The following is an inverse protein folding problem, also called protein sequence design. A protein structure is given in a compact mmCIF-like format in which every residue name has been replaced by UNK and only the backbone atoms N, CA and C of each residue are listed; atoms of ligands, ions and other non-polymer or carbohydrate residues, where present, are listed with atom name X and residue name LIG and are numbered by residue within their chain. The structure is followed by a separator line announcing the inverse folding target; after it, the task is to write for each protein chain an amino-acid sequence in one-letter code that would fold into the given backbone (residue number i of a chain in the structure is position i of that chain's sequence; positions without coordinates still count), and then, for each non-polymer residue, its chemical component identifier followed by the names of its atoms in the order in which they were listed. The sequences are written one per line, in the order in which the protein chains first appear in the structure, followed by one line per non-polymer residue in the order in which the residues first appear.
data_IF_123492296983
#
_entry.id   IF_123492296983
#
_cell.length_a   1.000
_cell.length_b   1.000
_cell.length_c   1.000
_cell.angle_alpha   90.00
_cell.angle_beta   90.00
_cell.angle_gamma   90.00
#
_symmetry.space_group_name_H-M   'P 1'
#
loop_
_entity.id
_entity.type
_entity.pdbx_description
1 polymer ?
#
# COMPACT_ATOMS: atom_id res chain seq x y z
N UNK A 1 -43.74 33.69 29.67
CA UNK A 1 -42.31 34.10 29.29
C UNK A 1 -41.33 32.73 29.05
N UNK A 2 -41.54 31.89 28.52
CA UNK A 2 -40.40 31.07 28.19
C UNK A 2 -40.12 30.04 27.21
N UNK A 3 -40.69 30.55 26.06
CA UNK A 3 -40.30 30.08 24.89
C UNK A 3 -39.56 31.16 23.86
N UNK A 4 -40.26 32.00 23.79
CA UNK A 4 -39.14 33.27 23.08
C UNK A 4 -37.34 33.29 23.54
N UNK A 5 -37.19 33.26 24.50
CA UNK A 5 -35.93 33.46 25.27
C UNK A 5 -34.94 32.10 24.97
N UNK A 6 -35.56 31.22 24.99
CA UNK A 6 -34.81 29.84 24.73
C UNK A 6 -35.02 29.98 23.16
N UNK A 7 -35.41 29.87 22.34
CA UNK A 7 -35.72 30.26 20.60
C UNK A 7 -34.30 31.34 20.54
N UNK A 8 -34.48 32.40 21.18
CA UNK A 8 -33.34 33.22 21.07
C UNK A 8 -31.75 32.73 21.36
N UNK A 9 -31.56 32.28 22.25
CA UNK A 9 -30.74 31.83 23.15
C UNK A 9 -30.34 30.70 22.05
N UNK A 10 -31.09 29.53 21.50
CA UNK A 10 -30.79 28.45 20.63
C UNK A 10 -30.35 29.13 19.24
N UNK A 11 -30.80 30.16 18.83
CA UNK A 11 -30.16 30.91 17.44
C UNK A 11 -28.96 31.56 17.56
N UNK A 12 -28.81 32.31 18.91
CA UNK A 12 -27.33 33.29 19.38
C UNK A 12 -26.74 31.64 19.58
N UNK A 13 -26.50 30.28 20.07
CA UNK A 13 -25.85 29.46 20.19
C UNK A 13 -25.58 28.67 18.59
N UNK A 14 -26.68 28.78 17.75
CA UNK A 14 -26.14 28.44 16.50
C UNK A 14 -25.19 29.29 15.62
N UNK A 15 -25.42 30.48 15.59
CA UNK A 15 -24.79 31.57 15.16
C UNK A 15 -23.48 31.79 15.64
N UNK A 16 -23.34 31.13 17.50
CA UNK A 16 -22.03 31.10 17.79
C UNK A 16 -21.22 29.85 16.84
N UNK A 17 -22.07 28.99 16.67
CA UNK A 17 -21.31 27.77 16.65
C UNK A 17 -21.39 27.49 14.97
N UNK A 18 -21.56 28.42 14.44
CA UNK A 18 -21.70 28.50 12.71
C UNK A 18 -20.72 29.34 12.63
N UNK A 19 -20.74 30.65 13.37
CA UNK A 19 -19.32 31.48 13.54
C UNK A 19 -17.90 30.74 13.59
N UNK A 20 -17.94 29.87 15.10
CA UNK A 20 -16.94 29.50 15.68
C UNK A 20 -16.56 27.96 14.61
N UNK A 21 -17.53 27.65 13.38
CA UNK A 21 -16.86 26.80 12.57
C UNK A 21 -15.90 27.27 11.05
N UNK A 22 -16.97 28.49 11.23
CA UNK A 22 -16.13 28.87 9.79
C UNK A 22 -15.16 30.20 10.65
N UNK A 23 -15.10 30.80 11.72
CA UNK A 23 -13.72 31.06 12.42
C UNK A 23 -12.49 29.80 12.46
N UNK A 24 -12.88 28.51 12.84
CA UNK A 24 -12.26 27.03 13.14
C UNK A 24 -11.61 27.06 11.52
N UNK A 25 -11.76 27.14 10.73
CA UNK A 25 -11.59 26.99 9.22
C UNK A 25 -10.52 28.18 9.17
N UNK A 26 -10.91 29.29 9.19
CA UNK A 26 -9.97 30.37 9.18
C UNK A 26 -8.65 30.77 9.97
N UNK A 27 -8.95 30.42 11.76
CA UNK A 27 -7.98 30.28 12.33
C UNK A 27 -7.10 29.26 12.38
N UNK A 28 -7.48 27.86 11.60
CA UNK A 28 -6.65 27.07 11.08
C UNK A 28 -5.51 27.82 9.59
N UNK A 29 -5.91 28.26 8.81
CA UNK A 29 -5.11 28.60 7.87
C UNK A 29 -4.10 29.94 7.99
N UNK A 30 -4.56 30.54 8.74
CA UNK A 30 -3.33 31.63 9.91
C UNK A 30 -2.47 30.44 10.51
N UNK A 31 -2.36 29.38 10.39
CA UNK A 31 -1.70 29.06 11.41
C UNK A 31 -0.32 28.34 9.93
N UNK A 32 -0.27 28.58 8.73
CA UNK A 32 0.27 28.02 7.43
C UNK A 32 1.52 28.88 7.18
N UNK A 33 1.82 30.44 7.76
CA UNK A 33 2.74 31.31 7.54
C UNK A 33 3.72 31.20 8.56
N UNK A 34 5.01 30.84 7.83
CA UNK A 34 6.02 30.14 8.60
C UNK A 34 6.50 28.58 8.58
N UNK A 35 5.39 27.75 7.86
CA UNK A 35 5.37 26.26 7.75
C UNK A 35 6.67 26.27 6.61
N UNK A 36 7.36 25.19 6.59
CA UNK A 36 7.90 24.60 5.59
C UNK A 36 7.49 24.07 4.72
N UNK A 37 7.91 24.10 3.01
CA UNK A 37 7.65 23.55 2.20
C UNK A 37 8.31 22.61 1.59
N UNK A 38 8.04 20.93 1.38
CA UNK A 38 8.74 20.06 0.86
C UNK A 38 8.58 19.87 -0.60
N UNK A 39 9.48 19.23 -1.50
CA UNK A 39 9.10 18.65 -2.23
C UNK A 39 8.67 17.04 -2.06
N UNK A 40 7.96 16.18 -2.93
CA UNK A 40 7.21 15.45 -2.43
C UNK A 40 8.22 14.11 -3.06
N UNK A 41 8.88 14.50 -3.81
CA UNK A 41 9.96 13.07 -4.61
C UNK A 41 11.13 13.10 -4.39
N UNK A 42 11.69 14.23 -3.84
CA UNK A 42 13.00 14.54 -3.22
C UNK A 42 12.91 14.32 -1.39
N UNK A 43 12.00 14.66 -1.49
CA UNK A 43 12.09 15.31 0.81
C UNK A 43 12.84 16.38 0.64
N UNK A 44 13.13 17.23 -0.30
CA UNK A 44 13.93 18.42 0.23
C UNK A 44 13.12 19.63 0.40
N UNK A 45 13.64 20.40 1.23
CA UNK A 45 13.17 21.49 1.40
C UNK A 45 12.92 22.75 0.25
N UNK A 46 11.73 23.00 0.18
CA UNK A 46 11.50 24.32 -1.31
C UNK A 46 11.97 25.67 -0.63
N UNK A 47 11.66 25.68 0.43
CA UNK A 47 11.25 26.90 1.40
C UNK A 47 10.61 27.20 2.14
N UNK A 48 10.03 28.44 2.66
CA UNK A 48 8.98 28.34 3.91
C UNK A 48 7.46 29.53 3.10
N UNK A 49 6.10 28.76 3.72
CA UNK A 49 5.39 30.09 3.39
C UNK A 49 5.43 30.99 3.95
N UNK A 50 5.52 32.45 3.35
CA UNK A 50 6.25 33.47 3.49
C UNK A 50 4.47 34.33 3.88
N UNK A 51 3.41 33.74 2.57
CA UNK A 51 2.23 34.63 2.33
C UNK A 51 1.14 34.01 1.81
N UNK A 52 0.01 33.59 2.74
CA UNK A 52 -1.01 33.37 1.82
C UNK A 52 -1.88 34.11 1.23
N UNK A 53 -2.23 33.46 -0.57
CA UNK A 53 -2.99 34.58 -1.06
C UNK A 53 -3.92 33.73 -1.21
N UNK A 54 -5.56 35.11 -0.69
CA UNK A 54 -6.69 34.45 -1.07
C UNK A 54 -7.33 35.31 -1.98
N UNK A 55 -8.96 34.41 -2.72
CA UNK A 55 -9.44 35.86 -3.33
C UNK A 55 -10.81 36.47 -2.42
N UNK A 56 -11.30 37.23 -3.64
CA UNK A 56 -12.04 38.46 -2.64
C UNK A 56 -13.00 37.87 -1.55
N UNK A 57 -13.56 36.41 -1.81
CA UNK A 57 -14.23 35.52 -1.08
C UNK A 57 -13.66 34.71 -0.09
N UNK A 58 -12.60 34.86 0.31
CA UNK A 58 -11.16 34.09 1.14
C UNK A 58 -11.11 32.76 1.17
N UNK A 59 -11.51 32.55 -0.04
CA UNK A 59 -10.86 31.19 -0.20
C UNK A 59 -9.46 31.30 -0.94
N UNK A 60 -8.54 30.70 -0.42
CA UNK A 60 -7.07 30.39 -0.44
C UNK A 60 -6.72 29.68 -1.58
N UNK A 61 -6.37 30.71 -2.77
CA UNK A 61 -5.96 30.65 -3.86
C UNK A 61 -4.37 30.19 -4.68
N UNK A 62 -3.63 30.57 -3.64
CA UNK A 62 -2.44 30.47 -3.80
C UNK A 62 -1.49 30.58 -2.67
N UNK A 63 -0.36 30.29 -2.14
CA UNK A 63 0.74 30.56 -1.57
C UNK A 63 2.34 31.30 -2.12
N UNK A 64 2.94 31.86 -1.53
CA UNK A 64 4.00 33.13 -1.78
C UNK A 64 4.87 32.50 -0.42
N UNK A 65 5.97 31.46 -1.30
CA UNK A 65 7.48 30.45 -0.97
C UNK A 65 8.51 31.32 -1.19
N UNK A 66 9.29 31.69 -0.57
CA UNK A 66 10.44 32.04 0.13
C UNK A 66 11.47 30.90 0.08
N UNK A 67 12.40 30.74 -0.59
CA UNK A 67 13.17 29.63 -0.67
C UNK A 67 14.44 30.28 -0.13
N UNK A 68 15.45 29.27 0.15
CA UNK A 68 16.94 29.47 1.14
C UNK A 68 17.71 30.69 0.50
N UNK A 69 17.33 30.96 -0.78
CA UNK A 69 17.99 32.16 -1.42
C UNK A 69 17.15 33.51 -1.37
N UNK A 70 16.23 33.48 -0.56
CA UNK A 70 15.24 34.53 -0.44
C UNK A 70 14.27 34.85 -1.54
N UNK A 71 14.44 33.97 -2.41
CA UNK A 71 13.38 34.80 -3.57
C UNK A 71 11.99 34.29 -3.23
N UNK A 72 11.48 34.99 -4.03
CA UNK A 72 10.03 34.62 -3.93
C UNK A 72 9.41 34.11 -4.92
N UNK A 73 8.56 32.77 -4.65
CA UNK A 73 7.68 32.19 -5.57
C UNK A 73 6.17 32.02 -5.22
N UNK A 74 5.41 32.63 -6.57
CA UNK A 74 4.10 32.44 -5.84
C UNK A 74 3.95 30.67 -6.82
N UNK A 75 3.23 29.97 -6.11
CA UNK A 75 2.56 28.76 -6.53
C UNK A 75 0.97 28.20 -6.31
N UNK A 76 -0.04 28.27 -6.89
CA UNK A 76 -1.29 27.89 -6.98
C UNK A 76 -1.67 26.81 -5.97
N UNK A 77 -2.61 27.27 -5.36
CA UNK A 77 -3.02 26.39 -4.12
C UNK A 77 -3.20 25.00 -4.24
N UNK A 78 -3.65 24.80 -5.51
CA UNK A 78 -3.58 22.71 -5.76
C UNK A 78 -2.37 22.32 -6.14
N UNK A 79 -1.57 23.08 -5.91
CA UNK A 79 -0.11 22.84 -6.39
C UNK A 79 0.79 21.93 -4.99
N UNK A 80 -0.24 22.42 -4.16
CA UNK A 80 0.29 21.92 -2.48
C UNK A 80 -0.47 20.77 -1.78
N UNK A 81 -0.31 19.73 -1.14
CA UNK A 81 -0.98 18.76 -0.27
C UNK A 81 -0.92 19.54 1.16
N UNK A 82 -1.95 19.65 2.05
CA UNK A 82 -1.55 20.19 3.29
C UNK A 82 -1.36 19.61 4.36
N UNK A 83 -0.49 19.44 5.22
CA UNK A 83 -0.39 18.53 6.48
C UNK A 83 -0.15 19.36 7.47
N UNK A 84 -0.63 19.08 8.90
CA UNK A 84 -0.27 19.73 10.49
C UNK A 84 1.11 19.79 10.25
N UNK A 85 2.41 19.61 9.25
CA UNK A 85 3.29 20.24 10.33
C UNK A 85 4.40 21.18 8.63
N UNK A 86 3.57 21.77 7.38
CA UNK A 86 4.01 21.97 6.92
C UNK A 86 3.17 21.91 5.23
N UNK A 87 3.21 22.07 4.04
CA UNK A 87 3.02 21.98 2.62
C UNK A 87 3.70 20.95 2.10
N UNK A 88 2.94 20.14 1.16
CA UNK A 88 4.28 19.39 0.45
C UNK A 88 3.53 19.72 -1.25
N UNK A 89 4.63 19.80 -1.87
CA UNK A 89 4.52 20.32 -3.30
C UNK A 89 4.13 18.76 -4.51
N UNK A 90 3.00 19.60 -4.86
CA UNK A 90 2.28 18.56 -6.24
C UNK A 90 3.79 18.15 -7.12
N UNK A 91 3.82 16.72 -7.06
CA UNK A 91 5.06 16.22 -8.23
C UNK A 91 4.58 16.58 -9.59
N UNK A 92 5.38 16.78 -10.88
CA UNK A 92 4.71 16.28 -12.10
C UNK A 92 4.20 15.47 -12.27
N UNK A 93 4.89 13.99 -12.42
CA UNK A 93 4.13 13.09 -12.71
C UNK A 93 2.54 12.89 -11.76
N UNK A 94 2.09 13.39 -10.85
CA UNK A 94 0.63 13.18 -10.18
C UNK A 94 -0.08 14.56 -11.27
N UNK A 95 0.66 15.64 -11.23
CA UNK A 95 -0.11 16.63 -12.03
C UNK A 95 -0.22 16.37 -13.39
N UNK A 96 0.02 15.31 -14.21
CA UNK A 96 0.55 14.71 -15.26
C UNK A 96 -0.60 14.10 -15.73
N UNK A 97 -0.40 12.57 -14.61
CA UNK A 97 -1.05 11.74 -14.56
C UNK A 97 -2.84 12.09 -14.71
N UNK A 98 -2.79 13.16 -13.67
CA UNK A 98 -4.27 13.84 -13.46
C UNK A 98 -5.30 14.49 -14.66
N UNK A 99 -4.48 14.64 -15.72
CA UNK A 99 -5.07 15.67 -16.54
C UNK A 99 -5.14 14.27 -17.56
N UNK A 100 -4.09 13.62 -17.76
CA UNK A 100 -3.93 12.36 -18.54
C UNK A 100 -5.45 11.28 -18.41
N UNK A 101 -5.69 11.04 -16.89
CA UNK A 101 -6.99 10.14 -16.67
C UNK A 101 -7.99 11.21 -17.11
N UNK A 102 -8.17 12.07 -16.31
CA UNK A 102 -9.37 12.92 -16.97
C UNK A 102 -9.81 13.48 -18.28
N UNK A 103 -8.83 13.42 -19.28
CA UNK A 103 -8.72 13.14 -20.68
C UNK A 103 -9.33 12.00 -21.37
N UNK A 104 -9.38 10.67 -20.66
CA UNK A 104 -9.70 9.91 -21.09
C UNK A 104 -10.74 9.41 -20.06
N UNK A 105 -11.22 10.11 -19.04
CA UNK A 105 -12.56 9.87 -18.14
C UNK A 105 -13.78 11.03 -19.43
N UNK A 106 -13.02 11.97 -19.77
CA UNK A 106 -13.61 12.73 -20.47
C UNK A 106 -14.82 11.95 -21.62
N UNK A 107 -13.47 10.82 -22.37
CA UNK A 107 -13.88 10.35 -23.74
C UNK A 107 -15.03 9.37 -23.11
N UNK A 108 -15.03 9.06 -21.86
CA UNK A 108 -15.86 7.64 -21.47
C UNK A 108 -17.37 8.27 -22.24
N UNK A 109 -17.89 10.00 -21.67
CA UNK A 109 -19.02 10.68 -21.55
C UNK A 109 -19.39 10.86 -23.50
N UNK A 110 -18.72 10.68 -24.39
CA UNK A 110 -19.14 10.41 -25.45
C UNK A 110 -20.22 9.88 -25.74
N UNK A 111 -21.05 9.88 -26.75
CA UNK A 111 -22.54 9.62 -26.91
C UNK A 111 -22.15 8.03 -27.48
N UNK A 112 -21.28 8.03 -28.63
CA UNK A 112 -21.09 6.85 -29.25
C UNK A 112 -20.22 5.50 -28.35
N UNK A 113 -19.38 6.14 -27.44
CA UNK A 113 -18.75 5.61 -26.44
C UNK A 113 -19.79 5.07 -25.15
N UNK A 114 -20.34 6.23 -24.80
CA UNK A 114 -21.13 5.84 -23.82
C UNK A 114 -22.19 4.62 -24.39
N UNK A 115 -22.85 4.94 -25.35
CA UNK A 115 -23.53 3.47 -25.93
C UNK A 115 -23.11 1.94 -25.52
N UNK A 116 -22.27 2.36 -25.93
CA UNK A 116 -21.12 0.99 -26.46
C UNK A 116 -20.95 0.54 -24.87
N UNK A 117 -20.85 1.54 -23.70
CA UNK A 117 -20.89 0.56 -22.33
C UNK A 117 -22.09 0.89 -21.65
N UNK A 118 -22.97 1.15 -22.27
CA UNK A 118 -24.55 0.95 -22.14
C UNK A 118 -25.03 -0.92 -22.21
N UNK A 119 -24.50 -1.32 -23.15
CA UNK A 119 -24.12 -2.60 -23.73
C UNK A 119 -24.11 -3.68 -23.00
N UNK A 120 -22.89 -3.23 -21.83
CA UNK A 120 -22.96 -4.15 -21.03
C UNK A 120 -21.65 -5.39 -21.48
N UNK A 121 -20.88 -4.96 -22.44
CA UNK A 121 -19.82 -5.49 -22.82
C UNK A 121 -18.96 -6.19 -22.40
N UNK A 122 -18.06 -6.95 -22.20
CA UNK A 122 -16.70 -7.13 -21.83
C UNK A 122 -15.91 -6.54 -22.06
N UNK A 123 -14.86 -6.19 -20.64
CA UNK A 123 -13.82 -4.68 -20.97
C UNK A 123 -13.28 -5.23 -22.45
N UNK A 124 -12.75 -5.97 -23.03
CA UNK A 124 -11.77 -6.02 -23.80
C UNK A 124 -12.38 -5.97 -25.16
N UNK A 125 -13.93 -7.14 -25.34
CA UNK A 125 -14.89 -6.14 -26.41
C UNK A 125 -14.68 -5.29 -26.54
N UNK A 126 -14.94 -4.36 -25.66
CA UNK A 126 -15.13 -3.02 -25.71
C UNK A 126 -14.34 -2.11 -25.48
N UNK A 127 -13.15 -2.58 -25.63
CA UNK A 127 -11.90 -1.68 -26.08
C UNK A 127 -11.62 -2.15 -27.51
N UNK A 128 -11.86 -2.84 -27.95
CA UNK A 128 -11.82 -2.99 -29.75
C UNK A 128 -12.53 -2.58 -30.27
N UNK A 129 -14.04 -2.46 -29.78
CA UNK A 129 -15.50 -1.81 -30.42
C UNK A 129 -15.06 0.12 -30.32
N UNK A 130 -14.65 0.23 -29.35
CA UNK A 130 -14.18 1.80 -28.98
C UNK A 130 -12.68 2.33 -29.60
N UNK A 131 -12.35 1.19 -30.06
CA UNK A 131 -11.23 1.92 -30.75
C UNK A 131 -10.94 1.55 -32.46
N UNK A 132 -12.05 0.72 -32.52
CA UNK A 132 -12.43 0.65 -33.80
C UNK A 132 -12.80 2.43 -34.50
N UNK A 133 -13.89 2.82 -33.58
CA UNK A 133 -14.46 3.79 -33.93
C UNK A 133 -13.86 4.93 -33.56
N UNK A 134 -12.92 4.85 -32.51
CA UNK A 134 -12.19 5.99 -32.70
C UNK A 134 -10.63 5.48 -32.66
N UNK A 135 -9.42 5.40 -33.46
CA UNK A 135 -8.19 5.04 -33.66
C UNK A 135 -7.33 5.77 -32.41
N UNK A 136 -7.67 6.41 -32.30
CA UNK A 136 -6.50 7.65 -31.43
C UNK A 136 -6.81 7.28 -30.20
N UNK A 137 -7.98 6.67 -29.44
CA UNK A 137 -8.27 6.52 -28.10
C UNK A 137 -6.79 4.87 -27.97
N UNK A 138 -6.85 4.04 -28.69
CA UNK A 138 -5.43 3.64 -28.79
C UNK A 138 -4.18 3.95 -27.99
N UNK A 139 -4.05 4.86 -28.69
CA UNK A 139 -2.75 5.95 -28.24
C UNK A 139 -2.93 6.15 -26.60
N UNK A 140 -3.88 7.11 -26.12
CA UNK A 140 -4.30 7.41 -24.43
C UNK A 140 -4.13 5.80 -23.97
N UNK A 141 -4.96 4.81 -24.61
CA UNK A 141 -5.28 3.61 -23.54
C UNK A 141 -3.29 3.20 -23.14
N UNK A 142 -2.66 3.12 -24.08
CA UNK A 142 -1.22 2.52 -24.38
C UNK A 142 -0.63 3.97 -23.37
N UNK A 143 -0.69 4.81 -23.44
CA UNK A 143 -0.32 5.97 -22.26
C UNK A 143 -0.49 5.91 -20.65
N UNK A 144 -1.92 5.77 -20.45
CA UNK A 144 -2.47 4.88 -19.41
C UNK A 144 -2.01 3.65 -18.48
N UNK A 145 -1.84 2.65 -19.52
CA UNK A 145 -1.07 1.49 -19.36
C UNK A 145 0.09 1.29 -18.56
N UNK A 146 0.61 2.34 -19.38
CA UNK A 146 2.43 2.84 -18.95
C UNK A 146 2.32 3.37 -18.03
N UNK A 147 1.60 4.60 -17.68
CA UNK A 147 1.29 5.58 -16.39
C UNK A 147 0.65 4.33 -15.14
N UNK A 148 0.07 3.12 -15.33
CA UNK A 148 -0.66 2.34 -14.48
C UNK A 148 0.44 1.18 -13.83
N UNK A 149 1.18 0.76 -14.80
CA UNK A 149 2.42 0.35 -14.38
C UNK A 149 3.45 0.80 -13.75
N UNK A 150 4.32 2.46 -14.13
CA UNK A 150 4.64 3.18 -13.05
C UNK A 150 4.37 3.57 -11.63
N UNK A 151 2.81 3.18 -11.72
CA UNK A 151 1.94 4.14 -10.66
C UNK A 151 2.36 2.73 -9.67
N UNK A 152 2.06 1.45 -10.33
CA UNK A 152 1.83 0.34 -9.37
C UNK A 152 3.50 0.10 -8.74
N UNK A 153 4.51 0.24 -9.26
CA UNK A 153 6.01 -0.29 -9.21
C UNK A 153 6.59 1.19 -8.39
N UNK A 154 5.82 2.35 -8.62
CA UNK A 154 6.40 3.58 -7.02
C UNK A 154 5.57 2.98 -6.01
N UNK A 155 4.12 2.73 -6.27
CA UNK A 155 3.49 2.12 -5.19
C UNK A 155 4.41 1.41 -4.07
N UNK A 156 5.04 0.06 -4.69
CA UNK A 156 5.72 -0.62 -4.04
C UNK A 156 6.82 0.00 -3.49
N UNK A 157 7.67 0.62 -4.00
CA UNK A 157 9.04 0.95 -3.71
C UNK A 157 8.61 2.19 -2.39
N UNK A 158 7.31 2.99 -2.23
CA UNK A 158 6.86 3.13 -0.93
C UNK A 158 6.56 2.94 0.01
N UNK A 159 5.76 1.40 -0.52
CA UNK A 159 5.15 0.60 0.89
C UNK A 159 6.61 0.22 1.76
N UNK A 160 7.40 -0.32 0.73
CA UNK A 160 8.98 -0.89 1.58
C UNK A 160 9.68 0.14 2.12
N UNK A 161 9.45 1.56 1.95
CA UNK A 161 10.11 2.76 2.18
C UNK A 161 9.33 3.04 3.57
N UNK A 162 8.03 2.81 3.73
CA UNK A 162 7.17 2.96 5.08
C UNK A 162 7.90 1.56 6.03
N UNK A 163 7.97 0.37 5.20
CA UNK A 163 8.41 -0.42 6.21
C UNK A 163 10.31 -0.07 6.85
N UNK A 164 10.80 -0.10 6.40
CA UNK A 164 12.11 1.17 6.42
C UNK A 164 11.86 2.02 7.45
N UNK A 165 11.15 2.79 7.67
CA UNK A 165 11.08 3.89 7.99
C UNK A 165 10.26 3.76 9.36
N UNK A 166 9.93 2.66 9.93
CA UNK A 166 9.07 1.90 10.87
C UNK A 166 9.92 1.30 11.66
N UNK A 167 10.79 0.60 11.24
CA UNK A 167 12.13 -0.19 11.38
C UNK A 167 12.87 1.36 12.21
N UNK A 168 13.03 2.18 10.91
CA UNK A 168 13.97 3.16 12.00
C UNK A 168 13.71 3.62 12.99
N UNK A 169 12.48 3.94 13.12
CA UNK A 169 11.73 4.75 14.68
C UNK A 169 12.08 3.87 15.36
N UNK A 170 11.62 2.16 15.51
CA UNK A 170 11.71 1.54 16.44
C UNK A 170 13.36 1.04 16.94
N UNK A 171 14.57 1.63 16.20
CA UNK A 171 15.75 1.28 16.76
C UNK A 171 15.91 2.48 17.14
N UNK A 172 15.60 3.80 16.55
CA UNK A 172 15.79 5.25 17.50
C UNK A 172 15.29 4.87 18.88
N UNK A 173 14.25 4.37 19.29
CA UNK A 173 13.53 4.48 20.62
C UNK A 173 14.40 3.56 21.69
N UNK A 174 14.93 2.38 20.72
CA UNK A 174 15.53 1.72 21.18
C UNK A 174 16.87 2.18 21.61
N UNK A 175 18.01 2.63 21.15
CA UNK A 175 19.29 3.22 21.57
C UNK A 175 18.55 4.55 22.19
N UNK A 176 17.25 5.57 22.34
CA UNK A 176 17.20 6.20 23.19
C UNK A 176 16.72 5.25 24.68
N UNK A 177 16.36 4.51 24.56
CA UNK A 177 16.27 3.87 26.20
C UNK A 177 17.19 3.09 26.73
N UNK A 178 18.35 2.32 25.75
CA UNK A 178 19.80 2.19 26.20
C UNK A 178 20.21 3.28 26.70
N UNK A 179 20.33 4.72 26.61
CA UNK A 179 20.93 5.97 26.42
C UNK A 179 22.08 5.47 25.74
N UNK A 180 22.20 5.47 24.93
CA UNK A 180 23.15 5.24 23.84
C UNK A 180 22.92 6.50 22.71
N UNK A 181 22.00 7.59 23.12
CA UNK A 181 21.65 8.20 22.35
C UNK A 181 20.92 9.53 23.18
N UNK A 182 21.50 11.05 22.77
CA UNK A 182 21.00 11.96 23.48
C UNK A 182 19.27 12.45 23.17
N UNK A 183 18.77 13.13 24.51
CA UNK A 183 17.44 13.88 24.12
C UNK A 183 17.04 14.67 22.83
N UNK A 184 18.07 15.60 22.80
CA UNK A 184 18.20 16.25 21.43
C UNK A 184 18.38 15.27 19.86
N UNK A 185 19.36 14.98 19.78
CA UNK A 185 19.52 14.41 18.83
C UNK A 185 18.69 13.11 18.24
N UNK A 186 18.04 12.40 19.53
CA UNK A 186 17.12 11.35 18.71
C UNK A 186 15.45 12.40 18.61
N UNK A 187 15.34 13.44 18.87
CA UNK A 187 14.51 14.22 18.93
C UNK A 187 14.40 14.96 17.43
N UNK A 188 15.65 15.44 17.14
CA UNK A 188 15.95 15.49 15.49
C UNK A 188 15.82 14.22 14.79
N UNK A 189 16.02 13.10 15.04
CA UNK A 189 16.23 12.12 13.87
C UNK A 189 14.44 11.76 13.95
N UNK A 190 13.93 11.25 14.95
CA UNK A 190 12.15 11.18 15.13
C UNK A 190 11.62 12.29 14.37
N UNK A 191 12.23 13.42 14.35
CA UNK A 191 11.01 14.39 13.67
C UNK A 191 11.10 14.32 12.21
N UNK A 192 12.95 13.95 11.77
CA UNK A 192 13.04 13.99 10.38
C UNK A 192 12.61 12.61 9.58
N UNK A 193 12.73 11.36 10.56
CA UNK A 193 11.98 10.09 9.90
C UNK A 193 10.03 10.25 10.37
N UNK A 194 9.76 10.92 10.59
CA UNK A 194 8.78 11.00 10.62
C UNK A 194 8.11 11.74 9.31
N UNK A 195 9.02 13.00 9.57
CA UNK A 195 8.79 13.91 7.88
C UNK A 195 8.72 12.97 6.97
N UNK A 196 9.70 11.98 6.73
CA UNK A 196 9.71 11.15 5.47
C UNK A 196 8.72 10.34 5.51
N UNK A 197 8.11 9.70 6.25
CA UNK A 197 7.01 8.98 6.77
C UNK A 197 5.45 9.66 6.14
N UNK A 198 5.44 11.02 6.63
CA UNK A 198 4.37 12.18 5.97
C UNK A 198 4.55 12.23 4.49
N UNK A 199 5.50 12.43 3.63
CA UNK A 199 5.82 12.32 2.19
C UNK A 199 5.40 11.47 2.07
N UNK A 200 6.15 10.38 2.35
CA UNK A 200 5.89 9.20 1.70
C UNK A 200 4.31 8.28 1.77
N UNK A 201 3.66 8.91 2.60
CA UNK A 201 2.02 8.53 2.81
C UNK A 201 1.35 9.49 1.49
N UNK A 202 1.79 10.50 1.93
CA UNK A 202 0.95 11.19 0.72
C UNK A 202 1.54 11.06 -0.78
N UNK A 203 2.63 10.53 -1.27
CA UNK A 203 2.75 10.10 -2.63
C UNK A 203 1.32 9.07 -2.74
N UNK A 204 1.83 7.63 -1.59
CA UNK A 204 1.24 6.55 -1.65
C UNK A 204 -0.78 6.95 -1.67
N UNK A 205 -0.77 8.07 -1.21
CA UNK A 205 -2.31 8.27 -1.45
C UNK A 205 -2.41 8.99 -3.09
N UNK A 206 -1.71 9.70 -3.37
CA UNK A 206 -1.42 10.20 -5.34
C UNK A 206 -1.63 8.71 -5.88
N UNK A 207 -0.82 7.80 -5.83
CA UNK A 207 -0.59 6.81 -6.64
C UNK A 207 -2.18 5.87 -6.55
N UNK A 208 -2.35 5.50 -4.98
CA UNK A 208 -3.81 5.20 -5.06
C UNK A 208 -5.38 6.23 -5.67
N UNK A 209 -5.27 7.48 -5.66
CA UNK A 209 -6.35 8.16 -6.56
C UNK A 209 -6.14 8.08 -7.89
N UNK A 210 -4.52 7.57 -8.68
CA UNK A 210 -4.72 7.79 -10.12
C UNK A 210 -5.06 6.28 -9.97
N UNK A 211 -4.38 5.23 -9.56
CA UNK A 211 -4.77 3.84 -9.88
C UNK A 211 -6.28 3.62 -9.78
N UNK A 212 -7.07 4.20 -8.75
CA UNK A 212 -8.36 3.97 -8.69
C UNK A 212 -9.38 4.60 -9.84
N UNK A 213 -8.93 6.25 -10.13
CA UNK A 213 -9.47 6.64 -10.95
C UNK A 213 -9.41 6.03 -12.64
N UNK A 214 -8.37 5.40 -13.11
CA UNK A 214 -7.77 4.46 -14.28
C UNK A 214 -8.52 3.37 -13.86
N UNK A 215 -8.57 2.41 -12.91
CA UNK A 215 -9.17 1.31 -13.19
C UNK A 215 -10.85 1.17 -12.84
N UNK A 216 -11.07 2.48 -12.89
CA UNK A 216 -12.24 2.90 -13.13
C UNK A 216 -13.00 3.57 -14.76
N UNK A 217 -12.61 3.41 -15.48
CA UNK A 217 -12.27 3.42 -17.00
C UNK A 217 -12.75 2.42 -17.41
N UNK A 218 -14.10 2.08 -18.35
CA UNK A 218 -14.80 1.18 -18.40
C UNK A 218 -14.09 0.21 -19.82
N UNK A 219 -13.62 0.92 -20.35
CA UNK A 219 -12.99 0.08 -21.72
C UNK A 219 -11.52 -0.12 -21.48
N UNK A 220 -10.81 0.29 -20.47
CA UNK A 220 -9.72 -0.19 -20.33
C UNK A 220 -9.60 -1.73 -19.95
N UNK A 221 -8.35 -2.43 -20.70
CA UNK A 221 -8.21 -4.01 -20.74
C UNK A 221 -8.16 -4.01 -19.27
N UNK A 222 -8.66 -5.16 -18.91
CA UNK A 222 -8.77 -5.47 -17.23
C UNK A 222 -7.50 -5.89 -16.53
N UNK A 223 -6.73 -6.60 -17.68
CA UNK A 223 -5.37 -7.28 -17.20
C UNK A 223 -4.44 -6.11 -17.81
N UNK A 224 -2.77 -5.71 -17.33
CA UNK A 224 -1.84 -6.19 -17.64
C UNK A 224 -1.25 -7.42 -17.70
N UNK A 225 -1.05 -7.93 -19.19
CA UNK A 225 -0.80 -9.07 -19.08
C UNK A 225 0.64 -9.09 -18.32
N UNK A 226 0.63 -9.66 -17.47
CA UNK A 226 2.08 -9.90 -16.37
C UNK A 226 1.54 -9.23 -15.02
N UNK A 227 0.76 -9.15 -14.27
CA UNK A 227 0.27 -9.22 -13.09
C UNK A 227 0.36 -10.41 -12.80
N UNK A 228 1.22 -11.30 -11.97
CA UNK A 228 0.77 -12.33 -11.35
C UNK A 228 0.14 -12.01 -9.96
N UNK A 229 -1.22 -13.00 -9.24
CA UNK A 229 -1.83 -12.58 -8.51
C UNK A 229 -0.64 -13.11 -6.81
N UNK A 230 0.32 -13.50 -7.30
CA UNK A 230 1.08 -13.01 -6.40
C UNK A 230 2.00 -11.65 -5.75
N UNK A 231 1.32 -10.85 -6.86
CA UNK A 231 1.95 -9.22 -6.20
C UNK A 231 1.33 -9.08 -4.51
N UNK A 232 0.16 -9.05 -4.72
CA UNK A 232 -0.57 -8.39 -2.93
C UNK A 232 -0.01 -9.65 -2.22
N UNK A 233 0.42 -10.83 -2.28
CA UNK A 233 1.12 -12.09 -1.71
C UNK A 233 2.17 -11.57 -1.53
N UNK A 234 3.20 -11.08 -1.54
CA UNK A 234 4.61 -10.81 -2.15
C UNK A 234 4.50 -9.33 -1.07
N UNK A 235 4.14 -8.89 -1.21
CA UNK A 235 3.52 -7.39 -0.40
C UNK A 235 3.37 -7.94 1.24
N UNK A 236 2.82 -9.01 1.20
CA UNK A 236 2.15 -9.52 2.71
C UNK A 236 3.09 -10.61 3.54
N UNK A 237 3.75 -11.21 2.80
CA UNK A 237 5.08 -11.90 3.56
C UNK A 237 6.39 -10.99 3.65
N UNK A 238 6.63 -10.06 2.93
CA UNK A 238 7.67 -8.97 3.53
C UNK A 238 7.17 -8.50 4.67
N UNK A 239 6.36 -8.08 5.34
CA UNK A 239 5.86 -7.31 6.62
C UNK A 239 6.07 -8.57 7.47
N UNK A 240 5.85 -9.60 7.60
CA UNK A 240 6.01 -11.08 8.13
C UNK A 240 7.16 -10.87 8.79
N UNK A 241 7.99 -10.90 10.02
CA UNK A 241 9.24 -10.95 10.56
C UNK A 241 9.56 -11.94 10.28
N UNK A 242 9.40 -13.38 9.60
CA UNK A 242 9.86 -14.55 9.51
C UNK A 242 11.15 -14.76 8.27
N UNK A 243 11.59 -15.53 7.68
CA UNK A 243 12.24 -16.10 6.35
C UNK A 243 10.98 -16.66 5.83
N UNK A 244 10.85 -15.81 4.51
CA UNK A 244 9.47 -16.91 3.84
C UNK A 244 10.33 -16.92 2.29
N UNK A 245 10.12 -18.39 1.60
CA UNK A 245 10.51 -17.98 0.27
C UNK A 245 8.85 -19.05 -0.22
N UNK A 246 8.81 -18.50 -1.92
CA UNK A 246 7.73 -19.30 -2.41
C UNK A 246 8.31 -19.84 -3.18
N UNK A 247 7.88 -21.37 -3.82
CA UNK A 247 8.74 -22.28 -4.37
C UNK A 247 7.25 -22.55 -5.07
N UNK A 248 7.80 -22.80 -6.65
CA UNK A 248 6.78 -23.83 -7.60
C UNK A 248 6.85 -25.40 -6.94
N UNK A 249 6.18 -25.93 -8.01
CA UNK A 249 6.21 -27.71 -7.97
C UNK A 249 7.22 -28.49 -8.48
N UNK A 250 8.44 -27.35 -8.93
CA UNK A 250 9.79 -28.55 -8.84
C UNK A 250 10.38 -27.73 -7.82
N UNK A 251 9.95 -26.72 -7.14
CA UNK A 251 10.72 -26.64 -5.71
C UNK A 251 11.86 -25.29 -6.48
N UNK A 252 11.55 -24.58 -7.75
CA UNK A 252 12.21 -23.80 -8.25
C UNK A 252 11.73 -22.52 -7.11
N UNK A 253 12.33 -21.46 -6.80
CA UNK A 253 12.16 -20.38 -6.17
C UNK A 253 11.85 -19.38 -6.76
N UNK A 254 10.42 -18.76 -7.02
CA UNK A 254 9.56 -17.99 -7.55
C UNK A 254 9.84 -16.22 -6.66
N UNK A 255 9.97 -16.64 -5.37
CA UNK A 255 10.13 -15.30 -4.73
C UNK A 255 10.96 -15.60 -3.26
N UNK A 256 11.35 -14.92 -2.45
CA UNK A 256 12.26 -14.59 -1.48
C UNK A 256 11.68 -13.61 -0.61
N UNK A 257 11.35 -13.35 0.65
CA UNK A 257 10.90 -11.92 1.47
C UNK A 257 12.65 -11.00 2.01
N UNK A 258 12.20 -9.75 2.04
CA UNK A 258 13.75 -9.28 3.12
C UNK A 258 14.11 -9.85 4.01
N UNK A 259 13.76 -10.98 4.50
CA UNK A 259 14.22 -11.33 5.66
C UNK A 259 15.37 -12.55 5.62
N UNK A 260 14.92 -12.95 4.04
CA UNK A 260 15.56 -14.01 3.87
C UNK A 260 17.40 -13.44 3.52
N UNK A 261 17.08 -11.86 3.09
CA UNK A 261 18.29 -11.29 2.59
C UNK A 261 18.80 -10.62 4.21
N UNK A 262 18.37 -10.74 5.11
CA UNK A 262 18.73 -9.64 6.27
C UNK A 262 19.66 -11.25 6.96
N UNK A 263 19.02 -12.11 6.97
CA UNK A 263 19.30 -13.70 8.15
C UNK A 263 20.34 -14.36 7.27
N UNK A 264 20.36 -14.47 6.24
CA UNK A 264 21.05 -15.38 4.93
C UNK A 264 21.94 -14.85 4.36
N UNK A 265 21.87 -13.23 3.85
CA UNK A 265 22.94 -12.58 3.05
C UNK A 265 22.05 -12.53 1.53
N UNK A 266 21.41 -13.84 0.63
CA UNK A 266 21.11 -13.97 -0.63
C UNK A 266 19.80 -12.87 -0.78
N UNK A 267 20.04 -12.38 -2.11
CA UNK A 267 19.22 -11.25 -2.27
C UNK A 267 18.04 -11.72 -2.97
N UNK A 268 16.83 -10.95 -3.15
CA UNK A 268 15.75 -11.82 -3.88
C UNK A 268 15.97 -11.70 -5.24
N UNK A 269 16.72 -11.65 -5.81
CA UNK A 269 17.38 -11.56 -7.43
C UNK A 269 18.07 -12.84 -7.56
N UNK A 270 19.36 -13.15 -6.50
CA UNK A 270 20.34 -14.53 -6.73
C UNK A 270 19.29 -15.62 -6.20
N UNK A 271 18.04 -15.39 -5.53
CA UNK A 271 17.40 -16.67 -5.13
C UNK A 271 16.51 -16.90 -6.31
N UNK A 272 15.94 -16.15 -6.71
CA UNK A 272 15.03 -16.17 -8.00
C UNK A 272 14.97 -17.54 -8.98
N UNK A 273 14.33 -17.92 -9.32
CA UNK A 273 14.70 -19.45 -10.30
C UNK A 273 15.95 -20.48 -9.82
N UNK A 274 16.28 -20.29 -8.57
CA UNK A 274 17.04 -21.20 -8.10
C UNK A 274 16.27 -22.14 -7.68
N UNK A 275 16.63 -23.15 -7.47
CA UNK A 275 16.14 -24.49 -6.39
C UNK A 275 16.36 -24.68 -5.18
N UNK A 276 15.45 -24.68 -4.54
CA UNK A 276 15.60 -24.44 -2.78
C UNK A 276 16.46 -25.97 -2.52
N UNK A 277 16.34 -26.92 -3.34
CA UNK A 277 17.26 -27.98 -2.49
C UNK A 277 18.84 -27.58 -3.05
N UNK A 278 19.43 -26.99 -3.68
CA UNK A 278 21.13 -26.20 -3.59
C UNK A 278 20.86 -24.96 -2.66
N UNK A 279 20.43 -24.83 -2.02
CA UNK A 279 20.50 -23.99 -0.49
C UNK A 279 20.29 -24.91 0.72
N UNK A 280 20.27 -26.23 0.47
CA UNK A 280 19.98 -27.14 1.62
C UNK A 280 21.20 -28.30 1.00
N UNK A 281 21.68 -28.55 2.92
CA UNK A 281 22.77 -30.03 3.05
C UNK A 281 22.17 -30.98 2.32
N UNK A 282 22.55 -31.78 1.14
CA UNK A 282 22.60 -33.14 0.73
C UNK A 282 21.67 -34.04 1.04
N UNK A 283 21.78 -34.57 2.52
CA UNK A 283 20.71 -35.34 3.58
C UNK A 283 19.23 -35.04 3.95
N UNK A 284 19.31 -33.90 3.37
CA UNK A 284 17.70 -33.32 3.92
C UNK A 284 17.15 -32.42 2.27
N UNK A 285 17.48 -32.19 1.33
CA UNK A 285 17.01 -32.54 -0.02
C UNK A 285 16.03 -33.13 -0.25
N UNK A 286 15.46 -34.67 -0.08
CA UNK A 286 14.44 -35.65 -0.62
C UNK A 286 13.25 -34.70 0.42
N UNK A 287 13.52 -34.59 2.24
CA UNK A 287 12.64 -34.52 2.93
C UNK A 287 12.33 -32.74 2.22
N UNK A 288 12.84 -31.71 2.14
CA UNK A 288 12.31 -30.98 1.54
C UNK A 288 11.61 -31.14 -0.53
N UNK A 289 11.98 -31.38 -0.93
CA UNK A 289 11.47 -31.72 -2.20
C UNK A 289 9.76 -32.77 -1.64
N UNK A 290 10.01 -33.88 -1.02
CA UNK A 290 9.07 -34.80 -0.79
C UNK A 290 7.59 -33.57 -0.06
N UNK A 291 8.22 -32.70 0.92
CA UNK A 291 7.28 -31.93 1.63
C UNK A 291 6.47 -30.67 0.67
N UNK A 292 7.19 -30.45 -0.23
CA UNK A 292 6.91 -29.57 -1.03
C UNK A 292 6.13 -29.99 -1.83
N UNK A 293 6.46 -31.67 -2.73
CA UNK A 293 5.04 -32.31 -3.72
C UNK A 293 4.01 -32.72 -3.02
N UNK A 294 3.40 -32.69 -1.48
CA UNK A 294 3.02 -33.16 -0.45
C UNK A 294 1.80 -31.88 -0.97
N UNK A 295 2.17 -31.06 -0.91
CA UNK A 295 1.78 -29.30 -0.50
C UNK A 295 0.96 -29.70 -2.16
N UNK A 296 1.44 -29.64 -3.07
CA UNK A 296 1.21 -29.77 -4.83
C UNK A 296 0.37 -30.82 -4.69
N UNK A 297 0.15 -32.10 -4.11
CA UNK A 297 -0.54 -33.30 -4.12
C UNK A 297 -1.82 -32.91 -3.17
N UNK A 298 -2.31 -32.08 -2.62
CA UNK A 298 -3.33 -32.11 -1.38
C UNK A 298 -3.08 -31.49 -0.28
N UNK A 299 -1.75 -31.59 0.70
CA UNK A 299 -1.60 -31.12 1.94
C UNK A 299 -1.61 -29.86 2.63
N UNK A 300 -2.65 -29.56 2.84
CA UNK A 300 -2.32 -28.08 3.33
C UNK A 300 -1.44 -27.55 3.99
N UNK A 301 -0.60 -28.43 4.62
CA UNK A 301 0.60 -27.99 5.25
C UNK A 301 1.82 -29.19 5.62
N UNK A 302 3.34 -29.06 5.98
CA UNK A 302 4.14 -29.98 5.84
C UNK A 302 5.54 -29.03 6.21
N UNK A 303 5.94 -29.67 7.55
CA UNK A 303 6.51 -29.49 8.59
C UNK A 303 8.20 -30.08 7.87
N UNK A 304 9.43 -29.48 8.30
CA UNK A 304 10.49 -29.89 8.14
C UNK A 304 11.05 -29.33 8.91
N UNK A 305 12.80 -29.90 9.60
CA UNK A 305 13.42 -29.48 10.21
C UNK A 305 14.77 -29.88 8.96
N UNK A 306 15.50 -28.72 9.14
CA UNK A 306 16.47 -29.13 7.40
C UNK A 306 17.53 -27.74 7.96
N UNK A 307 18.75 -28.38 7.52
CA UNK A 307 20.40 -27.52 7.16
C UNK A 307 20.40 -26.84 5.97
N UNK A 308 20.23 -25.55 6.31
CA UNK A 308 20.13 -24.47 5.30
C UNK A 308 21.85 -23.92 5.23
N UNK A 309 22.60 -23.65 3.74
CA UNK A 309 23.72 -23.08 3.49
C UNK A 309 23.41 -21.64 3.14
N UNK A 310 23.83 -20.91 4.11
CA UNK A 310 23.80 -19.50 3.54
C UNK A 310 24.93 -18.89 2.53
N UNK A 311 24.86 -17.91 1.52
CA UNK A 311 25.59 -17.08 1.06
C UNK A 311 27.04 -17.19 1.21
N UNK A 312 27.51 -17.39 3.19
CA UNK A 312 28.92 -17.35 3.12
C UNK A 312 29.03 -18.75 3.29
N UNK A 313 28.67 -19.78 3.09
CA UNK A 313 28.56 -20.93 3.42
C UNK A 313 28.13 -21.64 4.96
N UNK A 314 27.81 -20.87 5.69
CA UNK A 314 27.60 -21.08 7.00
C UNK A 314 26.05 -21.91 7.03
N UNK A 315 26.66 -23.07 8.01
CA UNK A 315 25.02 -23.56 8.13
C UNK A 315 24.50 -22.95 9.14
N UNK A 316 22.77 -23.36 8.61
CA UNK A 316 21.72 -23.03 9.56
C UNK A 316 20.71 -24.17 9.73
N UNK A 317 20.82 -24.42 11.47
CA UNK A 317 19.13 -25.80 11.61
C UNK A 317 18.21 -24.82 11.19
N UNK A 318 17.35 -24.94 10.65
CA UNK A 318 16.33 -24.35 10.37
C UNK A 318 14.99 -25.07 10.92
N UNK A 319 13.74 -24.54 11.26
CA UNK A 319 12.43 -25.56 11.72
C UNK A 319 11.54 -24.72 10.28
N UNK A 320 11.40 -25.49 9.44
CA UNK A 320 10.04 -24.82 8.34
C UNK A 320 8.66 -25.50 8.05
N UNK A 321 7.79 -24.32 7.60
CA UNK A 321 6.45 -24.94 7.40
C UNK A 321 6.64 -24.63 6.40
N UNK A 322 5.96 -25.66 5.27
CA UNK A 322 5.49 -25.10 3.81
C UNK A 322 3.98 -25.06 4.00
N UNK A 323 3.38 -24.25 3.14
CA UNK A 323 1.42 -24.20 3.55
C UNK A 323 1.44 -24.26 2.01
N UNK A 324 0.09 -24.87 1.50
CA UNK A 324 -0.30 -24.96 0.05
C UNK A 324 -1.32 -23.92 -0.03
N UNK A 325 -1.12 -22.99 -1.24
CA UNK A 325 -2.38 -21.72 -1.60
C UNK A 325 -2.81 -21.95 -2.68
N UNK A 326 -4.25 -22.02 -3.23
CA UNK A 326 -4.60 -22.10 -4.46
C UNK A 326 -4.76 -20.56 -5.23
N UNK A 327 -4.03 -20.50 -6.35
CA UNK A 327 -4.10 -19.14 -7.15
C UNK A 327 -4.76 -19.63 -8.96
N UNK A 328 -4.78 -18.10 -8.80
CA UNK A 328 -5.84 -18.84 -10.47
C UNK A 328 -4.92 -19.16 -11.00
N UNK A 329 -3.81 -18.93 -11.30
CA UNK A 329 -2.62 -19.95 -12.34
C UNK A 329 -2.01 -21.15 -11.87
N UNK A 330 -2.63 -21.89 -10.43
CA UNK A 330 -2.08 -22.93 -10.20
C UNK A 330 -1.83 -22.84 -8.38
N UNK A 331 -1.56 -24.03 -8.15
CA UNK A 331 -1.20 -24.33 -6.50
C UNK A 331 0.18 -23.31 -6.16
N UNK A 332 0.66 -22.89 -4.79
CA UNK A 332 1.77 -22.73 -5.05
C UNK A 332 2.03 -23.04 -3.37
N UNK A 333 3.44 -22.97 -3.01
CA UNK A 333 3.72 -23.26 -1.83
C UNK A 333 4.54 -22.14 -1.06
N UNK A 334 4.22 -22.24 0.27
CA UNK A 334 5.41 -21.17 0.95
C UNK A 334 6.04 -21.80 1.50
N UNK A 335 7.30 -21.65 1.89
CA UNK A 335 7.79 -22.09 2.96
C UNK A 335 8.62 -21.11 4.47
N UNK A 336 7.73 -20.63 5.40
CA UNK A 336 8.01 -20.05 6.24
C UNK A 336 9.54 -21.16 7.36
N UNK A 337 10.40 -20.20 7.64
CA UNK A 337 11.30 -20.69 7.96
C UNK A 337 11.93 -19.78 9.23
N UNK A 338 12.46 -20.84 10.41
CA UNK A 338 13.23 -19.51 11.65
C UNK A 338 14.12 -20.75 12.63
N UNK A 339 14.79 -20.29 12.98
CA UNK A 339 16.01 -21.09 14.09
C UNK A 339 15.63 -21.20 15.19
N UNK A 340 15.82 -22.05 15.76
CA UNK A 340 15.82 -22.36 17.46
C UNK A 340 15.37 -21.69 18.13
N UNK A 341 16.35 -20.25 18.73
CA UNK A 341 16.78 -19.12 19.10
C UNK A 341 15.40 -18.25 18.93
N UNK A 342 15.42 -18.18 18.29
CA UNK A 342 13.42 -17.41 17.81
C UNK A 342 12.34 -18.01 18.62
N UNK A 343 12.83 -18.79 19.11
CA UNK A 343 11.21 -19.65 19.71
C UNK A 343 10.66 -18.73 20.80
N UNK A 344 11.95 -18.69 21.82
CA UNK A 344 11.06 -18.44 23.09
C UNK A 344 10.39 -17.18 23.04
N UNK A 345 11.33 -15.97 22.52
CA UNK A 345 11.10 -14.77 23.13
C UNK A 345 10.28 -13.51 22.21
N UNK A 346 10.35 -14.69 20.78
CA UNK A 346 9.26 -14.00 19.88
C UNK A 346 7.96 -14.52 19.46
N UNK A 347 7.73 -15.63 19.74
CA UNK A 347 6.56 -16.20 19.58
C UNK A 347 5.36 -15.85 19.80
N UNK A 348 5.68 -15.48 21.78
CA UNK A 348 4.62 -14.43 21.71
C UNK A 348 4.35 -12.77 21.59
N UNK A 349 5.12 -12.10 21.22
CA UNK A 349 5.17 -10.57 21.20
C UNK A 349 4.90 -10.87 19.45
N UNK A 350 5.26 -11.67 18.55
CA UNK A 350 4.90 -11.81 17.20
C UNK A 350 3.36 -12.32 17.11
N UNK A 351 3.16 -13.58 17.70
CA UNK A 351 1.77 -14.31 16.97
C UNK A 351 1.05 -12.67 18.08
N UNK A 352 1.31 -11.79 19.07
CA UNK A 352 0.36 -10.75 19.39
C UNK A 352 0.35 -9.59 18.21
N UNK A 353 1.25 -9.64 17.54
CA UNK A 353 2.19 -8.41 16.90
C UNK A 353 1.42 -8.79 15.74
N UNK A 354 1.48 -9.70 15.21
CA UNK A 354 1.29 -9.75 13.69
C UNK A 354 -0.40 -10.42 13.45
N UNK A 355 -0.95 -10.83 15.22
CA UNK A 355 -2.12 -10.98 14.85
C UNK A 355 -3.30 -9.54 14.89
N UNK A 356 -2.60 -8.49 15.46
CA UNK A 356 -2.60 -7.34 15.72
C UNK A 356 -2.80 -6.44 14.46
N UNK A 357 -1.54 -6.83 13.68
CA UNK A 357 -1.33 -6.01 12.01
C UNK A 357 -1.99 -6.58 10.97
N UNK A 358 -2.43 -7.76 11.06
CA UNK A 358 -3.04 -8.26 9.86
C UNK A 358 -4.55 -8.71 10.05
N UNK A 359 -4.95 -9.26 10.96
CA UNK A 359 -6.23 -10.29 11.72
C UNK A 359 -7.20 -8.62 11.87
N UNK A 360 -6.49 -8.12 12.36
CA UNK A 360 -7.26 -6.88 12.83
C UNK A 360 -7.94 -5.70 11.67
N UNK A 361 -6.85 -5.43 10.53
CA UNK A 361 -7.46 -5.00 9.38
C UNK A 361 -8.53 -5.57 8.39
N UNK A 362 -8.20 -7.01 8.16
CA UNK A 362 -8.90 -7.99 7.77
C UNK A 362 -10.12 -8.35 7.78
N UNK A 363 -10.50 -8.38 9.39
CA UNK A 363 -11.88 -8.87 9.94
C UNK A 363 -12.40 -7.48 10.30
N UNK A 364 -11.84 -6.39 10.01
CA UNK A 364 -12.44 -5.17 9.84
C UNK A 364 -13.32 -4.57 8.29
N UNK A 365 -12.33 -5.35 7.39
CA UNK A 365 -12.38 -5.69 6.32
C UNK A 365 -13.72 -6.31 5.79
N UNK A 366 -13.52 -7.80 5.98
CA UNK A 366 -14.27 -8.76 6.49
C UNK A 366 -16.25 -7.73 6.65
N UNK A 367 -16.08 -7.43 7.83
CA UNK A 367 -16.76 -6.55 8.42
C UNK A 367 -17.81 -5.67 7.65
N UNK A 368 -16.84 -5.03 6.92
CA UNK A 368 -17.48 -3.77 5.86
C UNK A 368 -18.33 -4.51 4.66
N UNK A 369 -17.65 -5.70 4.18
CA UNK A 369 -17.99 -6.37 3.17
C UNK A 369 -19.07 -7.32 3.52
N UNK A 370 -19.52 -7.76 4.80
CA UNK A 370 -20.31 -8.27 4.96
C UNK A 370 -21.86 -7.32 5.67
N UNK A 371 -21.19 -5.92 5.95
CA UNK A 371 -22.49 -5.20 5.89
C UNK A 371 -22.89 -4.73 4.81
N UNK A 372 -21.82 -4.73 3.41
CA UNK A 372 -22.57 -4.52 2.35
C UNK A 372 -23.18 -5.43 1.57
N UNK A 373 -22.65 -6.97 1.68
CA UNK A 373 -23.83 -8.22 1.01
C UNK A 373 -24.94 -7.96 1.98
N UNK A 374 -25.64 -7.61 3.19
CA UNK A 374 -26.50 -7.59 4.12
C UNK A 374 -27.66 -6.27 3.36
N UNK A 375 -27.41 -5.44 2.39
CA UNK A 375 -28.17 -4.53 1.41
C UNK A 375 -28.48 -3.30 2.25
N UNK A 376 -27.64 -2.76 3.06
CA UNK A 376 -27.63 -1.44 4.28
C UNK A 376 -27.47 -0.56 3.42
N UNK A 377 -26.81 -0.58 2.18
CA UNK A 377 -26.48 0.88 1.27
C UNK A 377 -26.97 0.91 -0.06
N UNK A 378 -28.28 -0.15 -0.11
CA UNK A 378 -29.06 -0.62 -1.43
C UNK A 378 -28.74 -1.91 -2.04
N UNK A 379 -29.51 -1.74 -3.03
CA UNK A 379 -29.63 -3.25 -3.67
C UNK A 379 -28.19 -3.13 -5.02
N UNK A 380 -27.47 -4.11 -4.64
CA UNK A 380 -26.36 -4.24 -5.46
C UNK A 380 -26.47 -4.68 -6.95
N UNK A 381 -26.08 -4.84 -7.92
CA UNK A 381 -26.51 -5.26 -9.15
C UNK A 381 -25.52 -6.73 -8.83
N UNK A 382 -25.70 -7.44 -9.57
CA UNK A 382 -25.37 -9.25 -9.66
C UNK A 382 -23.83 -9.08 -10.04
N UNK A 383 -22.90 -8.89 -10.87
CA UNK A 383 -21.82 -7.90 -11.43
C UNK A 383 -21.36 -7.55 -10.20
N UNK A 384 -21.64 -7.10 -9.23
CA UNK A 384 -21.17 -6.09 -7.93
C UNK A 384 -21.11 -7.24 -7.02
N UNK A 385 -22.32 -7.69 -6.49
CA UNK A 385 -22.03 -9.07 -6.04
C UNK A 385 -20.73 -10.29 -6.44
N UNK A 386 -21.12 -10.32 -7.50
CA UNK A 386 -19.93 -11.71 -7.87
C UNK A 386 -18.86 -10.59 -7.99
N UNK A 387 -18.01 -9.63 -7.52
CA UNK A 387 -16.81 -8.66 -7.38
C UNK A 387 -17.06 -8.93 -5.63
N UNK A 388 -17.96 -8.52 -4.50
CA UNK A 388 -17.69 -8.51 -3.48
C UNK A 388 -17.36 -10.29 -2.76
N UNK A 389 -17.96 -11.20 -3.26
CA UNK A 389 -17.40 -12.69 -3.25
C UNK A 389 -16.46 -12.79 -3.16
N UNK A 390 -16.13 -11.94 -4.38
CA UNK A 390 -14.33 -12.82 -5.03
C UNK A 390 -12.99 -11.76 -3.94
N UNK A 391 -14.01 -10.98 -3.68
CA UNK A 391 -12.91 -9.96 -2.69
C UNK A 391 -12.90 -10.76 -1.32
N UNK A 392 -14.03 -10.91 -0.79
CA UNK A 392 -14.29 -11.46 0.69
C UNK A 392 -13.66 -13.11 0.37
N UNK A 393 -13.51 -13.63 -0.45
CA UNK A 393 -12.76 -15.03 -0.74
C UNK A 393 -11.07 -14.60 -0.85
N UNK A 394 -11.10 -13.63 -1.43
CA UNK A 394 -9.35 -13.34 -1.38
C UNK A 394 -9.06 -12.39 0.31
N UNK A 395 -9.32 -12.08 1.21
CA UNK A 395 -9.33 -11.89 2.40
C UNK A 395 -9.87 -13.12 3.07
N UNK A 396 -10.53 -14.09 3.27
CA UNK A 396 -10.10 -15.35 3.78
C UNK A 396 -9.10 -16.30 3.62
N UNK A 397 -8.73 -16.37 2.29
CA UNK A 397 -7.82 -16.88 2.13
C UNK A 397 -6.15 -16.06 2.74
N UNK A 398 -6.47 -14.92 2.40
CA UNK A 398 -4.98 -13.82 3.21
C UNK A 398 -5.03 -14.45 4.61
N UNK A 399 -5.95 -14.14 5.47
CA UNK A 399 -6.40 -14.46 6.76
C UNK A 399 -5.86 -15.66 7.08
N UNK A 400 -6.19 -17.12 6.39
CA UNK A 400 -5.87 -18.32 6.62
C UNK A 400 -4.22 -18.64 6.59
N UNK A 401 -3.39 -17.52 5.51
CA UNK A 401 -2.47 -17.81 5.54
C UNK A 401 -1.63 -17.38 6.81
N UNK A 402 -2.13 -16.25 7.25
CA UNK A 402 -1.54 -15.44 8.22
C UNK A 402 -1.81 -16.56 9.35
N UNK A 403 -2.54 -16.73 9.57
CA UNK A 403 -3.15 -17.87 10.92
C UNK A 403 -2.87 -18.93 10.57
N UNK A 404 -2.27 -19.79 9.82
CA UNK A 404 -1.48 -20.80 9.41
C UNK A 404 -0.28 -20.36 9.92
N UNK A 405 0.69 -19.99 8.87
CA UNK A 405 2.10 -19.20 9.17
C UNK A 405 2.00 -18.77 10.92
N UNK A 406 1.45 -18.37 11.30
CA UNK A 406 1.51 -18.17 13.10
C UNK A 406 1.34 -18.82 13.63
N UNK A 407 0.73 -20.05 13.46
CA UNK A 407 0.68 -21.59 14.17
C UNK A 407 1.47 -22.27 14.15
N UNK A 408 2.99 -21.85 14.51
CA UNK A 408 3.74 -22.54 14.92
C UNK A 408 3.86 -23.44 16.30
N UNK A 409 3.65 -24.47 16.44
CA UNK A 409 3.77 -25.14 17.33
C UNK A 409 5.12 -26.08 17.53
N UNK A 410 5.11 -26.43 18.42
CA UNK A 410 6.90 -27.08 18.79
C UNK A 410 7.20 -28.41 18.04
#
# INVERSE_FOLDING_TARGET
MSAYWKLRRWFTSIKRRIRFSLDSSKRREKKLEGLPVYFEDTGEKVGVVRRIICNSLGDIIGYEIEDERHQRLYFPSDAFEKTRRGLIFAPLWYSEGLKLVAELEAKTKMPDVHEFILQGLDRDALYERVASGHPEIRRYVQEILSLKEALIKRMNDLEVRVIKLRKELVDLSGKRLLKEMGRREFAEHVIEARREMNITEVSIARCRELLMRINSIPFLPGAIEGEPAALPLRKMLSVIPISMVIVDENGVIINANEHVESNFGYTSEELKNRKLTELVVERDRECISGANRNIFMGSDDEEVEFEFIDKYGVHHLLYGRFTGMDSNGGRMSILAFHTREEEKGLRKIFSERVAHLFLNPLSIAQGYLHLLSEGGYGEFTDEQKKQLHAIENSLLRMERLVRETIKLRP
#
